data_IF_340317391149
#
_entry.id   IF_340317391149
#
_cell.length_a   1.000
_cell.length_b   1.000
_cell.length_c   1.000
_cell.angle_alpha   90.00
_cell.angle_beta   90.00
_cell.angle_gamma   90.00
#
_symmetry.space_group_name_H-M   'P 1'
#
loop_
_entity.id
_entity.type
_entity.pdbx_description
1 polymer ?
#
# COMPACT_ATOMS: atom_id res chain seq x y z
N UNK A 1 -13.80 -5.15 17.59
CA UNK A 1 -13.83 -3.98 17.13
C UNK A 1 -14.08 -4.23 15.65
N UNK A 2 -14.74 -3.66 14.62
CA UNK A 2 -14.55 -3.68 13.26
C UNK A 2 -13.92 -2.48 12.67
N UNK A 3 -12.94 -3.34 11.76
CA UNK A 3 -12.14 -2.49 11.08
C UNK A 3 -12.88 -2.14 9.52
N UNK A 4 -12.85 -0.69 9.25
CA UNK A 4 -13.01 -0.69 7.92
C UNK A 4 -11.75 0.63 6.83
N UNK A 5 -11.45 -0.10 5.79
CA UNK A 5 -10.97 1.13 5.02
C UNK A 5 -11.38 2.00 4.76
N UNK A 6 -11.11 3.59 4.70
CA UNK A 6 -11.42 5.01 4.78
C UNK A 6 -10.28 5.92 3.45
N UNK A 7 -11.29 6.38 2.51
CA UNK A 7 -10.51 7.53 2.08
C UNK A 7 -9.68 8.55 2.87
N UNK A 8 -9.02 8.96 3.14
CA UNK A 8 -8.22 10.06 3.92
C UNK A 8 -8.66 10.77 3.81
N UNK A 9 -8.46 11.54 4.64
CA UNK A 9 -9.23 13.10 4.63
C UNK A 9 -8.61 14.03 5.70
N UNK A 10 -8.48 15.31 5.76
CA UNK A 10 -8.13 16.15 6.67
C UNK A 10 -8.68 15.64 7.90
N UNK A 11 -9.89 15.29 8.28
CA UNK A 11 -10.34 14.98 9.55
C UNK A 11 -9.32 13.46 9.98
N UNK A 12 -9.00 13.07 9.30
CA UNK A 12 -8.35 11.70 9.68
C UNK A 12 -6.74 12.04 9.69
N UNK A 13 -6.40 12.92 9.15
CA UNK A 13 -4.87 13.08 9.15
C UNK A 13 -3.86 13.53 10.50
N UNK A 14 -4.80 14.01 11.71
CA UNK A 14 -4.19 13.96 13.01
C UNK A 14 -3.57 13.11 13.50
N UNK A 15 -4.66 11.56 13.42
CA UNK A 15 -4.07 9.87 13.75
C UNK A 15 -3.19 9.48 13.38
N UNK A 16 -3.37 10.22 11.74
CA UNK A 16 -2.43 9.52 10.63
C UNK A 16 -0.56 9.95 10.79
N UNK A 17 -0.69 11.30 11.21
CA UNK A 17 0.56 11.92 12.02
C UNK A 17 1.46 11.42 13.45
N UNK A 18 0.50 11.19 13.85
CA UNK A 18 0.26 10.60 15.66
C UNK A 18 1.33 8.98 15.25
N UNK A 19 0.42 8.43 14.38
CA UNK A 19 1.35 7.18 14.05
C UNK A 19 2.84 7.07 13.18
N UNK A 20 2.49 8.21 12.18
CA UNK A 20 4.16 8.49 11.84
C UNK A 20 5.16 8.55 12.83
N UNK A 21 5.00 9.81 13.61
CA UNK A 21 5.73 10.08 14.90
C UNK A 21 5.73 9.07 15.63
N UNK A 22 5.15 8.17 16.11
CA UNK A 22 5.07 7.03 16.72
C UNK A 22 6.24 5.95 15.95
N UNK A 23 6.61 6.08 15.13
CA UNK A 23 7.37 5.39 14.25
C UNK A 23 6.71 4.10 13.36
N UNK A 24 5.55 4.46 12.93
CA UNK A 24 4.78 4.19 11.61
C UNK A 24 5.47 4.24 10.58
N UNK A 25 5.59 3.97 9.43
CA UNK A 25 5.94 3.99 7.73
C UNK A 25 4.87 3.44 6.98
N UNK A 26 4.12 3.96 5.98
CA UNK A 26 4.12 3.35 4.56
C UNK A 26 4.90 2.67 3.94
N UNK A 27 5.93 2.67 4.37
CA UNK A 27 7.44 2.71 2.98
C UNK A 27 7.91 1.45 3.90
N UNK A 28 7.58 -0.15 3.63
CA UNK A 28 8.96 -0.46 4.61
C UNK A 28 9.85 -1.20 4.29
N UNK A 29 10.33 -0.49 2.83
CA UNK A 29 11.64 -0.15 2.73
C UNK A 29 12.77 0.63 3.44
N UNK A 30 12.16 1.89 3.52
CA UNK A 30 12.89 3.47 3.61
C UNK A 30 12.40 4.16 5.14
N UNK A 31 11.79 3.33 5.33
CA UNK A 31 11.11 2.76 6.78
C UNK A 31 10.84 4.24 7.29
N UNK A 32 11.92 4.81 8.97
CA UNK A 32 11.85 6.59 9.09
C UNK A 32 12.05 7.35 8.24
N UNK A 33 12.77 7.37 6.98
CA UNK A 33 13.47 8.43 6.20
C UNK A 33 12.05 8.75 5.33
N UNK A 34 10.84 7.88 5.27
CA UNK A 34 9.63 7.90 4.56
C UNK A 34 8.66 8.80 4.94
N UNK A 35 8.98 7.80 6.84
CA UNK A 35 7.96 8.99 7.66
C UNK A 35 8.13 10.71 7.92
N UNK A 36 9.53 10.69 7.60
CA UNK A 36 9.59 12.27 8.01
C UNK A 36 9.53 13.04 6.59
N UNK A 37 9.87 12.39 5.84
CA UNK A 37 9.51 12.98 3.91
C UNK A 37 7.63 13.31 4.07
N UNK A 38 7.37 12.14 4.46
CA UNK A 38 5.45 12.48 4.51
C UNK A 38 5.57 13.38 5.50
N UNK A 39 5.85 13.37 6.87
CA UNK A 39 5.54 14.73 7.65
C UNK A 39 5.99 16.27 7.33
N UNK A 40 6.72 16.19 6.81
CA UNK A 40 7.55 17.26 5.96
C UNK A 40 6.29 17.88 4.53
N UNK A 41 5.61 17.07 4.06
CA UNK A 41 4.85 17.20 2.97
C UNK A 41 3.48 17.57 4.11
N UNK A 42 2.94 16.77 4.99
CA UNK A 42 2.00 17.34 5.55
C UNK A 42 2.31 18.90 6.06
N UNK A 43 3.76 19.00 6.87
CA UNK A 43 3.80 20.04 7.51
C UNK A 43 3.78 21.19 6.13
N UNK A 44 4.34 21.79 5.19
CA UNK A 44 3.94 22.06 3.77
C UNK A 44 2.84 22.03 3.61
N UNK A 45 1.72 21.78 3.36
CA UNK A 45 0.76 21.52 2.45
C UNK A 45 0.05 19.97 2.96
N UNK A 46 -1.14 20.30 3.79
CA UNK A 46 -1.89 18.98 4.52
C UNK A 46 -2.79 18.83 3.14
N UNK A 47 -3.75 19.67 2.54
CA UNK A 47 -4.62 19.51 1.51
C UNK A 47 -3.83 18.70 0.34
N UNK A 48 -2.98 19.48 0.02
CA UNK A 48 -2.57 19.24 -1.46
C UNK A 48 -1.73 17.41 -0.58
N UNK A 49 -1.57 17.35 0.61
CA UNK A 49 -1.36 15.72 0.44
C UNK A 49 -2.33 14.88 0.90
N UNK A 50 -3.50 15.23 1.48
CA UNK A 50 -4.55 14.82 0.84
C UNK A 50 -5.02 14.29 -0.75
N UNK A 51 -4.80 14.86 -1.01
CA UNK A 51 -5.65 15.32 -2.63
C UNK A 51 -4.71 13.45 -3.15
N UNK A 52 -2.99 14.17 -3.05
CA UNK A 52 -2.11 13.33 -3.70
C UNK A 52 -2.58 11.39 -3.37
N UNK A 53 -3.02 11.22 -2.13
CA UNK A 53 -3.68 10.12 -2.08
C UNK A 53 -4.62 9.08 -2.66
N UNK A 54 -4.86 10.60 -3.79
CA UNK A 54 -5.86 9.37 -4.94
C UNK A 54 -5.41 10.09 -6.27
N UNK A 55 -4.39 9.63 -6.95
CA UNK A 55 -4.38 10.12 -8.88
C UNK A 55 -4.70 8.71 -9.24
N UNK A 56 -6.09 9.06 -10.00
CA UNK A 56 -6.18 7.66 -11.21
C UNK A 56 -6.19 7.80 -11.89
N UNK A 57 -5.03 9.43 -12.56
CA UNK A 57 -4.61 9.80 -13.97
C UNK A 57 -3.26 9.83 -13.79
N UNK A 58 -2.35 9.41 -12.80
CA UNK A 58 -1.05 9.52 -12.69
C UNK A 58 -0.56 10.85 -13.06
N UNK A 59 -0.95 12.06 -12.63
CA UNK A 59 -1.01 13.53 -12.99
C UNK A 59 0.18 14.13 -11.61
N UNK A 60 0.64 13.30 -10.44
CA UNK A 60 1.37 13.46 -9.60
C UNK A 60 2.98 13.58 -9.96
N UNK A 61 3.84 14.26 -8.94
CA UNK A 61 5.07 14.42 -9.95
C UNK A 61 5.82 12.56 -9.64
N UNK A 62 7.14 12.76 -10.39
CA UNK A 62 7.66 11.71 -10.59
C UNK A 62 7.98 10.34 -9.22
N UNK A 63 8.00 9.02 -9.29
CA UNK A 63 8.38 8.42 -8.13
C UNK A 63 9.72 8.12 -8.12
N UNK A 64 9.99 8.28 -7.01
CA UNK A 64 11.78 7.79 -6.50
C UNK A 64 11.75 6.47 -6.17
N UNK A 65 12.31 5.59 -7.12
CA UNK A 65 12.63 4.39 -6.44
C UNK A 65 13.86 4.09 -5.35
N UNK A 66 13.67 3.19 -4.48
CA UNK A 66 15.23 2.72 -3.03
C UNK A 66 16.32 2.98 -3.96
N UNK A 67 16.87 3.04 -5.30
CA UNK A 67 18.06 3.19 -5.69
C UNK A 67 18.33 5.04 -6.27
N UNK A 68 17.13 5.66 -5.99
CA UNK A 68 17.47 7.25 -6.18
C UNK A 68 16.75 7.44 -7.59
N UNK A 69 16.77 6.78 -8.24
CA UNK A 69 16.15 6.78 -9.91
C UNK A 69 14.53 7.32 -9.82
N UNK A 70 14.70 7.82 -10.65
CA UNK A 70 13.24 8.49 -11.14
C UNK A 70 12.25 7.83 -11.91
N UNK A 71 10.84 7.53 -12.00
CA UNK A 71 9.55 6.75 -12.97
C UNK A 71 8.60 7.29 -12.84
N UNK A 72 7.89 7.58 -14.22
CA UNK A 72 6.57 7.80 -14.50
C UNK A 72 5.60 7.03 -13.20
N UNK A 73 4.96 8.01 -12.48
CA UNK A 73 3.75 7.31 -12.07
C UNK A 73 2.89 6.91 -12.71
N UNK A 74 2.28 5.56 -11.71
CA UNK A 74 1.07 5.12 -12.48
C UNK A 74 -0.34 5.62 -12.18
N UNK A 75 -1.49 5.46 -12.25
CA UNK A 75 -2.50 5.25 -11.41
C UNK A 75 -2.65 4.98 -10.42
N UNK A 76 -3.34 5.48 -9.27
CA UNK A 76 -3.37 4.33 -7.88
C UNK A 76 -4.10 5.73 -6.78
N UNK A 77 -4.49 4.62 -6.29
CA UNK A 77 -4.88 5.54 -4.77
C UNK A 77 -4.79 4.85 -3.16
N UNK A 78 -4.78 5.19 -2.40
CA UNK A 78 -4.72 4.74 -0.83
C UNK A 78 -6.07 4.71 -0.34
N UNK A 79 -6.32 3.81 0.85
CA UNK A 79 -7.19 3.93 1.76
C UNK A 79 -6.69 3.45 3.03
N UNK A 80 -6.83 4.33 4.10
CA UNK A 80 -6.22 4.15 5.70
C UNK A 80 -7.06 2.98 6.16
N UNK A 81 -6.76 2.26 7.26
CA UNK A 81 -6.87 1.03 8.01
C UNK A 81 -7.70 1.93 9.62
N UNK A 82 -8.69 2.08 9.85
CA UNK A 82 -9.71 2.64 10.47
C UNK A 82 -10.77 1.47 11.52
N UNK A 83 -10.22 1.64 12.69
CA UNK A 83 -10.82 1.08 13.44
C UNK A 83 -11.84 1.62 14.54
N UNK A 84 -12.55 1.47 15.59
CA UNK A 84 -13.49 2.74 16.09
C UNK A 84 -12.73 2.86 17.67
N UNK A 85 -11.53 2.41 17.93
CA UNK A 85 -10.64 3.11 18.93
C UNK A 85 -10.21 4.35 19.09
N UNK A 86 -11.19 5.41 19.71
CA UNK A 86 -11.42 6.50 19.65
C UNK A 86 -10.13 7.23 20.16
N UNK A 87 -9.13 6.72 20.73
CA UNK A 87 -7.60 6.96 20.99
C UNK A 87 -6.90 7.21 20.00
N UNK A 88 -6.95 5.84 19.03
CA UNK A 88 -6.00 5.59 18.44
C UNK A 88 -6.84 5.09 16.98
N UNK A 89 -7.49 5.66 16.50
CA UNK A 89 -8.20 5.07 15.36
C UNK A 89 -7.47 4.61 14.65
N UNK A 90 -6.67 4.66 13.59
CA UNK A 90 -5.51 4.57 12.76
C UNK A 90 -5.04 3.33 12.74
N UNK A 91 -4.96 2.39 11.92
CA UNK A 91 -4.83 0.84 11.92
C UNK A 91 -3.43 0.66 10.88
N UNK A 92 -3.20 1.80 9.59
CA UNK A 92 -2.34 0.87 8.98
C UNK A 92 -2.92 2.02 7.12
N UNK A 93 -2.60 1.40 6.17
CA UNK A 93 -2.52 1.70 5.38
C UNK A 93 -2.07 0.76 4.13
N UNK A 94 -3.43 0.94 3.24
CA UNK A 94 -3.33 0.28 2.14
C UNK A 94 -3.78 0.93 0.84
N UNK A 95 -2.61 0.66 -0.48
CA UNK A 95 -2.28 1.12 -1.62
C UNK A 95 -2.95 0.20 -2.87
N UNK A 96 -3.48 0.99 -3.69
CA UNK A 96 -3.32 -0.32 -5.34
C UNK A 96 -3.05 1.25 -6.43
N UNK A 97 -1.65 0.43 -7.14
CA UNK A 97 -1.70 0.80 -8.66
C UNK A 97 -1.93 0.24 -9.80
N UNK A 98 -2.13 0.44 -10.76
CA UNK A 98 -2.49 -0.53 -11.73
C UNK A 98 -2.50 0.74 -13.19
N UNK A 99 -1.98 -0.32 -14.61
CA UNK A 99 -1.87 0.09 -15.54
C UNK A 99 -3.57 0.08 -16.25
N UNK A 100 -3.78 1.00 -16.99
CA UNK A 100 -5.10 1.12 -17.76
C UNK A 100 -5.19 0.35 -19.00
N UNK A 101 -6.05 -0.62 -18.99
CA UNK A 101 -6.57 -1.63 -19.62
C UNK A 101 -5.59 -2.58 -20.24
N UNK A 102 -4.87 -3.49 -18.63
CA UNK A 102 -3.77 -4.48 -18.48
C UNK A 102 -3.54 -4.59 -17.38
N UNK A 103 -3.48 -5.85 -17.26
CA UNK A 103 -3.04 -6.40 -15.48
C UNK A 103 -1.36 -6.56 -15.37
N UNK A 104 -1.07 -6.50 -16.78
CA UNK A 104 0.62 -6.03 -16.82
C UNK A 104 0.87 -4.91 -15.82
N UNK A 105 2.02 -4.96 -14.77
CA UNK A 105 3.00 -3.23 -14.65
C UNK A 105 4.06 -3.16 -15.03
N UNK A 106 4.18 -2.13 -15.04
CA UNK A 106 5.66 -1.73 -14.98
C UNK A 106 7.23 -2.66 -14.58
N UNK A 107 8.29 -2.90 -14.66
CA UNK A 107 9.28 -3.37 -14.13
C UNK A 107 9.79 -2.82 -13.00
N UNK A 108 9.46 -1.29 -12.66
CA UNK A 108 9.53 -0.50 -11.31
C UNK A 108 8.05 -1.02 -10.56
N UNK A 109 7.17 -2.01 -10.72
CA UNK A 109 5.97 -2.06 -9.97
C UNK A 109 5.96 -3.65 -9.77
N UNK A 110 5.96 -3.67 -8.43
CA UNK A 110 6.63 -4.87 -7.98
C UNK A 110 5.04 -5.82 -8.13
N UNK A 111 4.22 -5.05 -7.66
CA UNK A 111 2.55 -5.55 -7.35
C UNK A 111 1.65 -4.39 -7.59
N UNK A 112 0.22 -4.47 -7.55
CA UNK A 112 -0.93 -4.26 -7.69
C UNK A 112 -1.01 -3.44 -6.31
N UNK A 113 -0.93 -4.29 -5.14
CA UNK A 113 -1.16 -4.05 -3.92
C UNK A 113 -0.38 -3.99 -2.99
N UNK A 114 -0.03 -2.79 -1.91
CA UNK A 114 0.74 -2.86 -0.83
C UNK A 114 -0.03 -2.63 0.28
N UNK A 115 0.40 -2.93 1.24
CA UNK A 115 -0.27 -2.46 2.72
C UNK A 115 0.88 -2.98 4.01
N UNK A 116 0.87 -1.55 4.76
CA UNK A 116 1.30 -1.98 6.21
C UNK A 116 0.47 -1.79 7.48
N UNK A 117 0.21 -2.15 8.36
CA UNK A 117 -0.01 -2.31 9.34
C UNK A 117 0.21 -1.62 10.55
N UNK A 118 0.13 -0.81 11.15
CA UNK A 118 0.80 -0.31 12.60
C UNK A 118 1.54 -1.11 13.42
N UNK A 119 2.73 -1.06 14.15
CA UNK A 119 3.24 -2.42 15.01
C UNK A 119 2.74 -2.59 16.19
N UNK A 120 2.09 -1.79 16.91
CA UNK A 120 1.23 -1.87 17.92
C UNK A 120 -0.29 -2.44 18.25
N UNK A 121 -0.56 -2.23 16.47
CA UNK A 121 -2.05 -3.01 15.96
C UNK A 121 -1.99 -4.50 15.04
N UNK A 122 -0.35 -4.79 14.84
CA UNK A 122 -0.61 -6.18 14.00
C UNK A 122 -1.50 -7.43 14.90
N UNK A 123 -1.32 -8.29 14.04
CA UNK A 123 -1.74 -9.94 14.26
C UNK A 123 -3.25 -9.23 15.09
N UNK A 124 -4.33 -8.68 14.47
CA UNK A 124 -5.44 -8.78 14.65
C UNK A 124 -6.89 -8.39 13.54
N UNK A 125 -5.91 -9.16 12.55
CA UNK A 125 -6.05 -9.48 11.12
C UNK A 125 -6.73 -8.84 10.36
N UNK A 126 -6.10 -7.37 10.67
CA UNK A 126 -6.56 -5.62 10.29
C UNK A 126 -6.15 -5.65 8.58
N UNK A 127 -4.73 -6.39 8.31
CA UNK A 127 -4.57 -5.85 6.78
C UNK A 127 -5.19 -7.29 5.51
N UNK A 128 -5.74 -8.60 6.64
CA UNK A 128 -6.49 -9.81 5.59
C UNK A 128 -8.01 -8.53 5.64
N UNK A 129 -8.68 -7.95 6.61
CA UNK A 129 -9.60 -7.59 6.39
C UNK A 129 -9.43 -6.01 5.41
N UNK A 130 -8.96 -5.38 4.99
CA UNK A 130 -8.25 -4.54 4.41
C UNK A 130 -8.11 -4.73 3.14
N UNK A 131 -7.33 -5.87 2.85
CA UNK A 131 -7.25 -6.43 1.33
C UNK A 131 -8.93 -7.03 0.90
N UNK A 132 -9.74 -7.86 1.58
CA UNK A 132 -10.73 -8.22 1.25
C UNK A 132 -11.27 -6.92 0.65
N UNK A 133 -11.54 -5.61 2.09
CA UNK A 133 -12.38 -4.37 1.35
C UNK A 133 -11.95 -3.91 0.02
N UNK A 134 -10.65 -4.12 0.01
CA UNK A 134 -9.68 -3.27 -1.12
C UNK A 134 -9.87 -3.86 -2.27
N UNK A 135 -10.53 -5.27 -2.33
CA UNK A 135 -10.68 -6.32 -3.42
C UNK A 135 -11.77 -5.82 -4.04
N UNK A 136 -12.62 -5.37 -3.22
CA UNK A 136 -14.43 -4.58 -3.92
C UNK A 136 -13.86 -3.36 -4.34
N UNK A 137 -13.16 -2.54 -4.59
CA UNK A 137 -12.85 -1.08 -5.06
C UNK A 137 -11.68 -1.77 -6.10
N UNK A 138 -11.47 -2.28 -6.03
CA UNK A 138 -10.24 -3.05 -7.26
C UNK A 138 -11.18 -3.85 -8.54
N UNK A 139 -12.27 -4.19 -8.07
CA UNK A 139 -13.47 -4.87 -9.36
C UNK A 139 -13.66 -4.07 -10.28
N UNK A 140 -13.81 -3.10 -9.46
CA UNK A 140 -14.32 -1.59 -10.46
C UNK A 140 -13.06 -0.82 -11.34
N UNK A 141 -12.02 -1.47 -11.81
CA UNK A 141 -11.06 -1.35 -12.98
C UNK A 141 -10.90 -2.38 -13.64
N UNK A 142 -11.78 -2.84 -13.75
CA UNK A 142 -12.00 -4.13 -14.66
C UNK A 142 -10.45 -4.63 -15.04
N UNK A 143 -10.19 -5.16 -14.24
CA UNK A 143 -8.79 -5.97 -14.03
C UNK A 143 -9.24 -7.67 -13.90
N UNK A 144 -8.69 -8.44 -15.01
CA UNK A 144 -8.79 -9.86 -14.78
C UNK A 144 -8.41 -10.38 -13.42
N UNK A 145 -7.01 -9.91 -12.70
CA UNK A 145 -6.28 -10.44 -11.39
C UNK A 145 -5.79 -9.40 -10.78
N UNK A 146 -5.11 -9.28 -10.02
CA UNK A 146 -3.96 -8.61 -9.12
C UNK A 146 -2.87 -9.34 -9.27
N UNK A 147 -1.95 -8.79 -9.01
CA UNK A 147 -0.65 -9.59 -8.92
C UNK A 147 -0.01 -8.58 -7.04
N UNK A 148 0.70 -9.43 -6.18
CA UNK A 148 1.07 -9.22 -5.21
C UNK A 148 2.41 -9.65 -4.77
N UNK A 149 3.00 -8.66 -4.63
CA UNK A 149 4.23 -9.48 -4.00
C UNK A 149 4.76 -9.32 -2.88
N UNK A 150 5.62 -9.99 -2.22
CA UNK A 150 6.37 -10.43 -0.47
C UNK A 150 7.15 -11.44 -0.89
N UNK A 151 8.37 -10.82 0.38
CA UNK A 151 9.64 -11.30 0.76
C UNK A 151 9.37 -13.02 1.04
N UNK A 152 10.15 -13.87 0.85
CA UNK A 152 10.00 -15.18 1.28
C UNK A 152 9.91 -15.26 2.42
N UNK A 153 10.18 -14.54 3.59
CA UNK A 153 10.40 -14.65 4.86
C UNK A 153 9.18 -14.11 5.69
N UNK A 154 8.53 -13.19 4.95
CA UNK A 154 7.11 -12.46 5.26
C UNK A 154 6.07 -13.59 5.13
N UNK A 155 6.03 -14.37 6.17
CA UNK A 155 5.17 -15.41 6.22
C UNK A 155 3.51 -14.86 6.49
N UNK A 156 3.64 -13.45 7.47
CA UNK A 156 2.55 -13.03 8.13
C UNK A 156 1.82 -11.99 6.26
N UNK A 157 2.42 -11.97 5.55
CA UNK A 157 2.56 -11.31 3.93
C UNK A 157 1.66 -12.15 3.32
N UNK A 158 2.48 -13.65 3.43
CA UNK A 158 1.70 -14.57 2.92
C UNK A 158 0.47 -14.97 2.98
N UNK A 159 0.02 -15.16 4.50
CA UNK A 159 -1.17 -15.52 5.02
C UNK A 159 -2.18 -14.72 4.85
N UNK A 160 -2.08 -13.42 4.66
CA UNK A 160 -3.55 -12.13 4.11
C UNK A 160 -3.61 -12.90 2.53
N UNK A 161 -2.63 -12.61 1.66
CA UNK A 161 -2.59 -12.75 0.35
C UNK A 161 -3.53 -14.28 0.25
N UNK A 162 -2.73 -15.74 0.62
CA UNK A 162 -3.39 -16.56 0.96
C UNK A 162 -5.28 -16.41 1.55
N UNK A 163 -5.06 -15.88 2.69
CA UNK A 163 -7.21 -15.90 2.76
C UNK A 163 -7.77 -14.59 2.10
N UNK A 164 -6.98 -14.30 1.27
CA UNK A 164 -8.02 -13.24 0.27
C UNK A 164 -7.73 -13.89 -1.21
N UNK A 165 -7.81 -15.49 -1.34
CA UNK A 165 -7.91 -15.92 -2.37
C UNK A 165 -6.54 -15.80 -3.20
N UNK A 166 -5.05 -15.69 -2.63
CA UNK A 166 -4.43 -15.31 -3.63
C UNK A 166 -3.44 -16.91 -3.89
N UNK A 167 -3.17 -16.77 -5.37
CA UNK A 167 -2.52 -18.61 -5.85
C UNK A 167 -1.01 -18.11 -5.69
N UNK A 168 0.00 -18.77 -5.21
CA UNK A 168 1.73 -18.57 -5.49
C UNK A 168 1.51 -19.11 -7.26
N UNK A 169 2.26 -17.68 -7.71
CA UNK A 169 2.72 -18.06 -9.18
C UNK A 169 4.16 -18.10 -9.16
N UNK A 170 4.94 -17.44 -8.98
CA UNK A 170 6.29 -18.05 -8.69
C UNK A 170 7.39 -16.97 -7.93
N UNK A 171 8.57 -17.73 -7.83
CA UNK A 171 9.73 -17.22 -7.09
C UNK A 171 10.50 -16.14 -8.17
N UNK A 172 10.63 -14.92 -7.74
CA UNK A 172 11.57 -13.94 -8.53
C UNK A 172 12.69 -13.20 -8.11
N UNK A 173 13.75 -12.88 -8.51
CA UNK A 173 14.45 -11.81 -8.73
C UNK A 173 13.88 -10.16 -8.41
N UNK A 174 13.95 -9.55 -7.30
CA UNK A 174 13.91 -8.18 -7.15
C UNK A 174 14.32 -7.41 -8.28
N UNK A 175 14.32 -6.42 -9.29
CA UNK A 175 15.27 -5.32 -10.15
C UNK A 175 16.20 -4.92 -8.96
N UNK A 176 17.24 -4.49 -9.92
CA UNK A 176 18.35 -3.86 -8.97
C UNK A 176 17.98 -2.81 -7.97
N UNK A 177 16.90 -1.88 -8.90
CA UNK A 177 16.77 -0.53 -7.85
C UNK A 177 16.10 -1.24 -6.12
N UNK A 178 15.42 -2.48 -6.64
CA UNK A 178 15.18 -2.79 -4.88
C UNK A 178 16.17 -4.27 -4.73
N UNK A 179 17.18 -4.06 -4.67
CA UNK A 179 18.10 -4.80 -4.46
C UNK A 179 18.58 -6.11 -4.53
N UNK A 180 17.73 -6.78 -5.41
CA UNK A 180 18.04 -8.17 -6.13
C UNK A 180 17.74 -9.29 -5.40
N UNK A 181 16.49 -8.54 -4.29
CA UNK A 181 16.69 -10.02 -3.60
C UNK A 181 15.36 -10.73 -3.66
N UNK A 182 15.10 -12.21 -3.51
CA UNK A 182 14.04 -13.06 -3.86
C UNK A 182 12.51 -12.20 -3.50
N UNK A 183 11.90 -12.69 -3.94
CA UNK A 183 10.15 -12.23 -3.86
C UNK A 183 9.76 -13.20 -4.47
N UNK A 184 8.56 -13.81 -3.99
CA UNK A 184 7.32 -14.11 -4.08
C UNK A 184 5.98 -13.35 -5.02
N UNK A 185 5.86 -14.12 -5.68
CA UNK A 185 4.38 -13.74 -6.83
C UNK A 185 3.28 -14.52 -6.55
N UNK A 186 2.36 -13.39 -6.08
CA UNK A 186 0.85 -14.36 -5.60
C UNK A 186 -0.20 -13.45 -6.50
N UNK A 187 -1.31 -14.38 -7.03
CA UNK A 187 -2.23 -13.79 -8.14
C UNK A 187 -3.65 -14.03 -7.11
N UNK A 188 -4.47 -12.78 -7.59
CA UNK A 188 -5.66 -12.89 -6.78
C UNK A 188 -6.47 -12.81 -8.08
N UNK A 189 -7.51 -13.51 -8.54
CA UNK A 189 -8.68 -13.58 -9.70
C UNK A 189 -9.50 -12.64 -8.78
N UNK A 190 -10.24 -11.66 -10.24
CA UNK A 190 -11.25 -10.34 -9.71
C UNK A 190 -12.59 -10.93 -10.38
N UNK A 191 -12.98 -11.95 -10.89
CA UNK A 191 -13.25 -12.45 -11.53
C UNK A 191 -14.93 -13.10 -10.62
#
# INVERSE_FOLDING_TARGET
MTMRIVRPTLDHLPAYVAALRQGYSPDNVRGAVAAQEILARIDADATRFIDSMEDREAKGPLVTLPDGSQVNRIPGFNRWMWDDDPAAPFCGSISVRWQPGTAALPRHVLGHVGYSVVPWKRQRGYATQALTQMLLEIRELGLPHIDITTDPDNLPSQRVILANGGVFVEAFTKPAAFGNHAGFLYRIALA
#
